data_IF_462150433736
#
_entry.id   IF_462150433736
#
_cell.length_a   1.000
_cell.length_b   1.000
_cell.length_c   1.000
_cell.angle_alpha   90.00
_cell.angle_beta   90.00
_cell.angle_gamma   90.00
#
_symmetry.space_group_name_H-M   'P 1'
#
loop_
_entity.id
_entity.type
_entity.pdbx_description
1 polymer ?
#
# COMPACT_ATOMS: atom_id res chain seq x y z
N UNK A 1 -5.32 -22.08 -31.30
CA UNK A 1 -6.56 -21.31 -31.53
C UNK A 1 -6.20 -20.21 -32.64
N UNK A 2 -7.29 -20.11 -33.83
CA UNK A 2 -7.42 -19.02 -34.62
C UNK A 2 -8.02 -18.00 -34.09
N UNK A 3 -7.27 -16.52 -33.57
CA UNK A 3 -7.63 -15.54 -33.35
C UNK A 3 -8.20 -14.85 -34.35
N UNK A 4 -8.94 -13.56 -33.71
CA UNK A 4 -9.25 -12.41 -35.21
C UNK A 4 -8.75 -11.39 -34.95
N UNK A 5 -7.80 -10.25 -35.76
CA UNK A 5 -7.71 -9.17 -36.05
C UNK A 5 -8.61 -8.14 -36.74
N UNK A 6 -9.24 -6.89 -36.03
CA UNK A 6 -9.98 -5.59 -36.25
C UNK A 6 -9.10 -4.58 -36.61
N UNK A 7 -9.31 -4.04 -37.44
CA UNK A 7 -8.78 -2.82 -37.86
C UNK A 7 -9.51 -1.62 -37.78
N UNK A 8 -9.64 -0.70 -37.52
CA UNK A 8 -10.55 0.60 -37.18
C UNK A 8 -9.85 1.50 -37.56
N UNK A 9 -10.37 2.70 -38.51
CA UNK A 9 -9.49 3.71 -38.62
C UNK A 9 -10.85 5.05 -38.60
N UNK A 10 -10.63 6.06 -37.86
CA UNK A 10 -11.63 7.26 -37.70
C UNK A 10 -13.09 6.61 -37.36
N UNK A 11 -13.39 5.29 -36.90
CA UNK A 11 -14.44 4.67 -36.30
C UNK A 11 -14.94 3.72 -37.61
N UNK A 12 -14.46 3.72 -38.79
CA UNK A 12 -14.52 2.87 -39.69
C UNK A 12 -14.38 1.35 -39.22
N UNK A 13 -15.07 0.50 -38.92
CA UNK A 13 -14.31 -0.63 -39.01
C UNK A 13 -13.93 -1.17 -40.68
N UNK A 14 -12.76 -1.99 -40.46
CA UNK A 14 -11.74 -2.87 -41.53
C UNK A 14 -13.09 -4.01 -42.05
N UNK A 15 -12.36 -5.02 -42.51
CA UNK A 15 -12.47 -6.69 -42.63
C UNK A 15 -12.18 -7.30 -41.41
N UNK A 16 -12.63 -8.45 -40.77
CA UNK A 16 -12.16 -9.27 -39.63
C UNK A 16 -11.07 -9.98 -40.59
N UNK A 17 -9.80 -10.15 -39.93
CA UNK A 17 -8.54 -10.98 -40.19
C UNK A 17 -8.84 -12.16 -39.45
N UNK A 18 -8.00 -13.33 -40.12
CA UNK A 18 -7.46 -14.98 -38.93
C UNK A 18 -6.12 -14.20 -39.14
N UNK A 19 -5.87 -14.25 -37.20
CA UNK A 19 -4.56 -13.87 -36.87
C UNK A 19 -4.30 -14.70 -35.80
N UNK A 20 -2.82 -15.53 -35.71
CA UNK A 20 -2.35 -15.99 -34.84
C UNK A 20 -2.12 -15.36 -33.48
N UNK A 21 -2.67 -15.22 -32.63
CA UNK A 21 -2.41 -14.70 -31.07
C UNK A 21 -2.67 -15.63 -29.66
N UNK A 22 -2.08 -15.16 -28.72
CA UNK A 22 -1.79 -15.84 -27.68
C UNK A 22 -3.58 -15.45 -26.96
N UNK A 23 -3.74 -16.36 -26.22
CA UNK A 23 -5.54 -16.30 -25.39
C UNK A 23 -5.80 -15.05 -25.05
N UNK A 24 -6.31 -14.20 -25.24
CA UNK A 24 -6.68 -12.91 -24.91
C UNK A 24 -6.78 -11.90 -25.28
N UNK A 25 -6.59 -10.38 -25.15
CA UNK A 25 -7.24 -9.43 -26.25
C UNK A 25 -6.10 -8.72 -26.01
N UNK A 26 -5.73 -8.04 -27.35
CA UNK A 26 -4.79 -7.15 -27.53
C UNK A 26 -5.87 -5.75 -27.80
N UNK A 27 -5.48 -4.27 -27.26
CA UNK A 27 -5.91 -3.54 -27.97
C UNK A 27 -5.00 -2.53 -28.61
N UNK A 28 -4.84 -1.62 -29.60
CA UNK A 28 -3.59 -0.71 -29.89
C UNK A 28 -4.39 0.20 -30.15
N UNK A 29 -4.18 1.39 -30.05
CA UNK A 29 -4.57 2.88 -30.06
C UNK A 29 -3.27 3.95 -30.34
N UNK A 30 -3.61 4.50 -31.52
CA UNK A 30 -2.64 5.30 -31.96
C UNK A 30 -3.31 6.41 -32.67
N UNK A 31 -2.59 7.61 -32.69
CA UNK A 31 -2.94 9.38 -33.11
C UNK A 31 -4.18 9.49 -32.87
N UNK A 32 -4.21 9.07 -31.40
CA UNK A 32 -5.80 9.19 -30.74
C UNK A 32 -6.07 10.83 -31.05
N UNK A 33 -7.10 11.29 -31.60
CA UNK A 33 -7.88 11.73 -31.96
C UNK A 33 -7.45 13.11 -33.83
N UNK A 34 -6.67 12.33 -34.01
CA UNK A 34 -6.81 12.89 -35.31
C UNK A 34 -7.73 13.25 -36.10
N UNK A 35 -8.51 12.76 -36.15
CA UNK A 35 -10.17 12.94 -36.59
C UNK A 35 -11.03 13.75 -36.29
N UNK A 36 -10.72 14.27 -35.05
CA UNK A 36 -11.02 15.05 -34.11
C UNK A 36 -10.06 16.72 -33.25
N UNK A 37 -9.46 17.67 -34.50
CA UNK A 37 -8.43 18.54 -33.61
C UNK A 37 -8.81 19.48 -32.66
N UNK A 38 -10.30 19.47 -32.75
CA UNK A 38 -10.83 20.38 -31.38
C UNK A 38 -10.31 19.62 -29.79
N UNK A 39 -10.97 18.32 -30.02
CA UNK A 39 -10.16 17.31 -28.75
C UNK A 39 -8.84 17.42 -28.52
N UNK A 40 -7.99 17.16 -29.57
CA UNK A 40 -6.69 17.38 -29.80
C UNK A 40 -6.21 18.29 -29.34
N UNK A 41 -6.50 19.59 -29.91
CA UNK A 41 -6.37 21.03 -28.92
C UNK A 41 -6.25 20.90 -27.57
N UNK A 42 -7.31 20.47 -26.80
CA UNK A 42 -7.54 20.57 -25.51
C UNK A 42 -6.50 19.22 -24.60
N UNK A 43 -5.97 18.37 -25.45
CA UNK A 43 -4.89 17.60 -24.64
C UNK A 43 -3.74 18.86 -23.80
N UNK A 44 -3.07 17.95 -22.85
CA UNK A 44 -2.13 18.41 -22.30
C UNK A 44 -1.09 18.22 -22.58
N UNK A 45 0.57 18.22 -22.32
CA UNK A 45 1.06 18.04 -22.62
C UNK A 45 1.32 16.55 -22.21
N UNK A 46 2.55 15.49 -22.80
CA UNK A 46 2.68 14.18 -23.10
C UNK A 46 2.67 13.57 -21.56
N UNK A 47 3.41 14.50 -20.55
CA UNK A 47 3.57 13.67 -19.15
C UNK A 47 2.62 14.21 -18.57
N UNK A 48 1.59 15.40 -18.54
CA UNK A 48 0.39 15.67 -17.59
C UNK A 48 -0.31 14.50 -17.79
N UNK A 49 -0.36 14.03 -19.27
CA UNK A 49 -1.89 12.88 -19.88
C UNK A 49 -1.39 11.83 -19.25
N UNK A 50 0.04 11.29 -19.57
CA UNK A 50 0.77 10.22 -18.59
C UNK A 50 0.73 10.03 -16.78
N UNK A 51 0.78 11.00 -16.51
CA UNK A 51 0.73 11.61 -14.97
C UNK A 51 -1.10 10.45 -14.70
N UNK A 52 -2.17 11.04 -15.24
CA UNK A 52 -3.30 11.08 -15.29
C UNK A 52 -3.90 9.97 -15.86
N UNK A 53 -2.80 9.50 -16.61
CA UNK A 53 -3.32 7.59 -16.95
C UNK A 53 -2.64 6.92 -15.68
N UNK A 54 -1.75 7.18 -15.82
CA UNK A 54 -0.81 6.15 -14.29
C UNK A 54 -1.68 6.85 -12.74
N UNK A 55 -2.10 7.54 -12.69
CA UNK A 55 -3.14 7.87 -11.43
C UNK A 55 -4.87 6.89 -11.48
N UNK A 56 -5.23 7.05 -12.84
CA UNK A 56 -6.01 5.95 -13.02
C UNK A 56 -6.08 4.56 -12.78
N UNK A 57 -4.82 4.07 -13.54
CA UNK A 57 -4.43 2.63 -13.37
C UNK A 57 -3.91 2.55 -12.06
N UNK A 58 -3.31 3.32 -11.01
CA UNK A 58 -3.29 3.27 -9.77
C UNK A 58 -4.72 2.93 -8.83
N UNK A 59 -5.77 3.56 -9.06
CA UNK A 59 -7.13 3.79 -9.10
C UNK A 59 -7.62 2.43 -9.05
N UNK A 60 -7.30 1.94 -10.50
CA UNK A 60 -8.16 0.38 -10.48
C UNK A 60 -7.62 -0.56 -10.28
N UNK A 61 -6.16 -0.49 -9.36
CA UNK A 61 -5.49 -1.59 -8.85
C UNK A 61 -6.04 -1.33 -7.61
N UNK A 62 -6.52 -0.10 -6.68
CA UNK A 62 -6.80 -0.47 -5.58
C UNK A 62 -7.96 -0.64 -5.17
N UNK A 63 -8.86 -0.26 -6.30
CA UNK A 63 -10.45 -0.80 -6.61
C UNK A 63 -10.74 -2.35 -6.51
N UNK A 64 -9.43 -3.05 -7.39
CA UNK A 64 -9.47 -4.50 -7.54
C UNK A 64 -8.53 -5.53 -7.47
N UNK A 65 -8.50 -5.52 -6.36
CA UNK A 65 -6.48 -5.98 -5.93
C UNK A 65 -6.46 -7.46 -6.16
N UNK A 66 -7.76 -7.93 -6.77
CA UNK A 66 -7.48 -9.18 -7.18
C UNK A 66 -6.90 -9.66 -9.11
N UNK A 67 -6.97 -8.16 -9.65
CA UNK A 67 -6.16 -8.06 -11.12
C UNK A 67 -4.91 -7.84 -10.66
N UNK A 68 -4.26 -8.53 -11.87
CA UNK A 68 -2.61 -8.37 -12.07
C UNK A 68 -2.42 -7.24 -12.72
N UNK A 69 -2.48 -6.27 -12.38
CA UNK A 69 -2.00 -4.96 -13.17
C UNK A 69 -0.33 -4.47 -13.66
N UNK A 70 -0.07 -4.30 -14.91
CA UNK A 70 1.17 -3.86 -16.05
C UNK A 70 0.85 -2.89 -16.47
N UNK A 71 1.56 -1.26 -15.73
CA UNK A 71 1.39 -0.28 -15.99
C UNK A 71 2.78 -0.08 -16.82
N UNK A 72 3.40 0.45 -18.12
CA UNK A 72 4.31 0.70 -18.94
C UNK A 72 4.13 1.74 -19.81
N UNK A 73 4.93 2.94 -18.94
CA UNK A 73 5.40 4.22 -19.53
C UNK A 73 6.48 4.49 -20.37
N UNK A 74 6.61 4.57 -21.58
CA UNK A 74 8.48 4.89 -22.57
C UNK A 74 9.23 3.66 -21.92
N UNK A 75 8.55 2.60 -21.90
CA UNK A 75 9.25 1.33 -22.10
C UNK A 75 9.70 1.13 -20.55
N UNK A 76 9.13 1.98 -20.02
CA UNK A 76 9.31 1.76 -18.29
C UNK A 76 8.56 1.06 -17.42
N UNK A 77 8.63 0.50 -17.10
CA UNK A 77 7.41 -0.11 -15.83
C UNK A 77 7.15 0.90 -14.16
N UNK A 78 5.65 1.33 -14.17
CA UNK A 78 6.12 2.20 -13.54
C UNK A 78 4.80 1.72 -12.65
N UNK A 79 3.65 0.54 -12.86
CA UNK A 79 3.44 0.30 -11.98
C UNK A 79 3.03 -2.00 -12.20
N UNK A 80 3.15 -2.33 -11.14
CA UNK A 80 3.01 -3.89 -11.20
C UNK A 80 2.21 -4.46 -9.55
N UNK A 81 1.09 -5.32 -10.29
CA UNK A 81 0.38 -5.41 -8.95
C UNK A 81 0.65 -6.64 -9.16
N UNK A 82 0.87 -8.09 -7.96
CA UNK A 82 0.05 -9.27 -8.16
C UNK A 82 -0.92 -9.45 -8.28
N UNK A 83 -1.59 -9.07 -8.14
CA UNK A 83 -3.26 -9.94 -8.28
C UNK A 83 -3.54 -10.62 -7.37
N UNK A 84 -3.45 -10.92 -6.21
CA UNK A 84 -3.60 -12.09 -5.10
C UNK A 84 -4.74 -11.50 -4.04
N UNK A 85 -5.06 -10.31 -4.29
CA UNK A 85 -6.61 -10.05 -3.77
C UNK A 85 -6.32 -9.53 -2.46
N UNK A 86 -5.45 -9.13 -2.28
CA UNK A 86 -5.11 -8.14 -1.10
C UNK A 86 -4.82 -6.91 -1.34
N UNK A 87 -5.91 -6.31 -0.44
CA UNK A 87 -5.43 -4.47 -0.62
C UNK A 87 -4.35 -3.87 -0.49
N UNK A 88 -3.07 -4.56 0.36
CA UNK A 88 -2.32 -3.78 1.15
C UNK A 88 -1.19 -4.13 -0.22
N UNK A 89 -1.16 -5.21 -0.59
CA UNK A 89 -0.05 -5.74 -1.53
C UNK A 89 -0.52 -4.14 -3.47
N UNK A 90 -1.97 -4.33 -3.53
CA UNK A 90 -2.06 -2.95 -4.07
C UNK A 90 -1.69 -1.88 -3.58
N UNK A 91 -1.68 -1.16 -2.37
CA UNK A 91 -1.44 -0.19 -1.70
C UNK A 91 0.22 0.05 -1.83
N UNK A 92 0.59 -1.44 -2.00
CA UNK A 92 2.21 -1.06 -1.88
C UNK A 92 2.76 -1.26 -3.18
N UNK A 93 1.92 -1.79 -4.21
CA UNK A 93 2.81 -1.16 -5.54
C UNK A 93 2.15 -0.02 -6.06
N UNK A 94 1.12 0.47 -5.77
CA UNK A 94 0.63 1.54 -6.35
C UNK A 94 1.25 3.14 -5.23
N UNK A 95 1.37 2.80 -4.22
CA UNK A 95 1.76 3.72 -3.28
C UNK A 95 3.02 4.04 -2.72
N UNK A 96 3.97 3.16 -3.10
CA UNK A 96 4.76 2.71 -2.19
C UNK A 96 5.31 2.38 -0.76
N UNK A 97 6.41 1.78 -0.83
CA UNK A 97 6.66 1.13 0.88
C UNK A 97 6.36 1.61 2.01
N UNK A 98 6.38 2.98 1.98
CA UNK A 98 6.58 4.26 3.21
C UNK A 98 5.03 4.24 3.46
N UNK A 99 4.39 4.31 2.86
CA UNK A 99 2.58 4.53 2.94
C UNK A 99 1.96 3.67 3.24
N UNK A 100 2.63 1.89 2.24
CA UNK A 100 2.01 0.60 3.41
C UNK A 100 2.53 0.53 4.31
N UNK A 101 3.69 1.23 4.84
CA UNK A 101 4.35 0.68 6.26
C UNK A 101 3.66 1.69 7.17
N UNK A 102 2.73 2.43 6.93
CA UNK A 102 1.65 3.57 7.69
C UNK A 102 0.92 3.05 8.16
N UNK A 103 0.56 1.84 7.07
CA UNK A 103 -0.99 1.78 7.68
C UNK A 103 -1.56 0.70 8.40
N UNK A 104 -2.99 0.94 9.09
CA UNK A 104 -3.52 0.65 10.09
C UNK A 104 -5.02 -0.02 9.48
N UNK A 105 -4.98 -1.56 9.45
CA UNK A 105 -6.39 -2.15 8.91
C UNK A 105 -7.41 -1.56 9.70
N UNK A 106 -8.60 -1.12 8.77
CA UNK A 106 -9.83 -0.71 9.14
C UNK A 106 -10.70 -1.82 8.45
N UNK A 107 -11.58 -2.48 9.66
CA UNK A 107 -12.94 -3.66 9.12
C UNK A 107 -13.68 -3.03 10.18
N UNK A 108 -15.41 -2.75 9.76
CA UNK A 108 -16.19 -2.99 10.09
C UNK A 108 -17.67 -2.51 9.93
N UNK A 109 -18.71 -2.46 10.20
CA UNK A 109 -20.19 -2.41 9.98
C UNK A 109 -21.05 -1.56 10.62
N UNK A 110 -21.26 -0.37 10.00
CA UNK A 110 -22.34 0.25 10.82
C UNK A 110 -23.48 -0.18 10.48
N UNK A 111 -25.22 0.55 9.98
CA UNK A 111 -26.48 0.29 9.89
C UNK A 111 -26.33 0.10 8.00
N UNK A 112 -26.48 -1.21 7.92
CA UNK A 112 -26.25 -1.02 5.98
C UNK A 112 -24.86 -0.34 5.68
N UNK A 113 -24.38 -0.14 6.14
CA UNK A 113 -23.08 0.61 5.48
C UNK A 113 -21.64 -0.69 5.90
N UNK A 114 -20.82 -1.37 5.25
CA UNK A 114 -19.80 -1.66 5.47
C UNK A 114 -18.41 -0.46 5.25
N UNK A 115 -17.62 -1.03 6.19
CA UNK A 115 -16.35 -0.06 5.66
C UNK A 115 -15.04 -0.86 6.03
N UNK A 116 -13.89 -0.97 5.17
CA UNK A 116 -12.90 -2.15 4.93
C UNK A 116 -11.43 -1.46 4.51
N UNK A 117 -10.80 -1.04 4.83
CA UNK A 117 -9.34 -1.02 3.76
C UNK A 117 -8.10 -0.60 5.04
N UNK A 118 -7.71 0.40 4.54
CA UNK A 118 -6.42 1.24 5.53
C UNK A 118 -6.55 2.58 5.83
N UNK A 119 -5.93 3.13 6.95
CA UNK A 119 -6.09 4.44 7.35
C UNK A 119 -4.84 4.87 7.54
N UNK A 120 -3.74 5.58 7.61
CA UNK A 120 -2.60 6.19 8.12
C UNK A 120 -2.77 6.29 9.68
N UNK A 121 -1.80 5.44 10.44
CA UNK A 121 -1.44 5.91 11.26
C UNK A 121 -1.22 7.96 11.80
N UNK A 122 -1.30 8.50 13.01
CA UNK A 122 -1.70 9.69 12.92
C UNK A 122 -0.31 10.17 12.89
N UNK A 123 0.52 10.36 13.27
CA UNK A 123 1.91 10.03 13.15
C UNK A 123 2.53 10.54 11.53
N UNK A 124 1.95 9.48 10.40
CA UNK A 124 1.97 9.47 8.76
C UNK A 124 1.26 9.79 8.49
N UNK A 125 0.32 11.38 8.81
CA UNK A 125 -0.68 12.05 8.08
C UNK A 125 0.41 13.25 7.41
N UNK A 126 -0.24 13.79 6.54
CA UNK A 126 0.48 14.78 5.35
C UNK A 126 0.66 16.19 5.42
N UNK A 127 0.71 17.22 4.68
CA UNK A 127 0.43 18.24 4.66
C UNK A 127 -0.90 18.14 3.17
N UNK A 128 -0.98 17.23 2.76
CA UNK A 128 -2.52 17.48 1.61
C UNK A 128 -3.06 16.29 1.98
N UNK A 129 -4.79 16.36 1.15
CA UNK A 129 -5.75 15.18 0.38
C UNK A 129 -5.25 14.17 -0.19
N UNK A 130 -4.20 14.30 -0.99
CA UNK A 130 -3.67 13.99 -2.05
C UNK A 130 -3.90 12.14 -2.21
N UNK A 131 -3.51 11.56 -0.44
CA UNK A 131 -3.50 10.14 -0.38
C UNK A 131 -5.05 9.10 0.46
N UNK A 132 -6.09 10.20 -0.08
CA UNK A 132 -7.35 10.04 0.64
C UNK A 132 -7.58 9.60 -0.82
N UNK A 133 -8.51 8.14 -0.42
CA UNK A 133 -9.15 7.72 -1.68
C UNK A 133 -10.10 6.36 -1.25
N UNK A 134 -11.18 7.04 -1.48
CA UNK A 134 -12.37 6.64 -1.42
C UNK A 134 -13.04 5.22 -2.35
N UNK A 135 -13.77 4.25 -2.41
CA UNK A 135 -14.20 3.27 -2.92
C UNK A 135 -15.48 3.34 -2.80
N UNK A 136 -16.79 3.46 -3.07
CA UNK A 136 -18.27 3.27 -2.92
C UNK A 136 -18.55 2.03 -3.75
N UNK A 137 -18.86 0.70 -3.69
CA UNK A 137 -19.19 -0.25 -4.06
C UNK A 137 -18.54 -0.34 -5.55
N UNK A 138 -17.22 -0.29 -5.18
CA UNK A 138 -15.77 -0.52 -5.82
C UNK A 138 -15.78 0.62 -7.30
N UNK A 139 -16.49 1.51 -6.82
CA UNK A 139 -16.06 2.64 -7.72
C UNK A 139 -15.42 3.58 -6.66
N UNK A 140 -14.40 4.58 -7.49
CA UNK A 140 -13.75 5.34 -7.06
C UNK A 140 -15.03 6.78 -6.95
N UNK A 141 -14.68 7.45 -6.02
CA UNK A 141 -15.62 8.38 -5.63
C UNK A 141 -14.35 9.88 -4.57
N UNK A 142 -15.54 10.83 -5.10
CA UNK A 142 -14.64 11.77 -4.03
C UNK A 142 -15.86 12.45 -3.28
N UNK A 143 -16.21 12.67 -2.18
CA UNK A 143 -16.92 12.83 -1.30
C UNK A 143 -16.43 13.34 -0.21
N UNK A 144 -17.23 15.25 0.03
CA UNK A 144 -16.70 15.77 1.13
C UNK A 144 -17.19 15.16 2.27
N UNK A 145 -18.34 14.52 2.73
CA UNK A 145 -18.68 13.73 3.71
C UNK A 145 -17.83 12.44 4.06
N UNK A 146 -17.25 11.74 3.27
CA UNK A 146 -16.47 10.69 3.49
C UNK A 146 -14.67 11.30 4.52
N UNK A 147 -14.17 12.61 3.73
CA UNK A 147 -13.37 13.47 4.06
C UNK A 147 -13.69 13.89 5.46
N UNK A 148 -14.69 14.46 6.29
CA UNK A 148 -14.59 15.11 7.04
C UNK A 148 -15.06 14.18 8.05
N UNK A 149 -15.86 12.49 7.97
CA UNK A 149 -16.14 11.82 8.80
C UNK A 149 -14.67 11.08 9.11
N UNK A 150 -13.38 11.19 8.06
CA UNK A 150 -12.50 10.31 8.45
C UNK A 150 -11.47 11.74 9.39
N UNK A 151 -11.50 12.70 8.51
CA UNK A 151 -10.66 13.61 9.41
C UNK A 151 -11.07 13.99 10.94
N UNK A 152 -12.49 13.78 11.36
CA UNK A 152 -13.05 13.89 12.67
C UNK A 152 -13.03 13.23 13.56
N UNK A 153 -12.61 11.36 12.72
CA UNK A 153 -11.86 9.89 13.49
C UNK A 153 -10.41 10.16 14.09
N UNK A 154 -9.50 11.42 12.65
CA UNK A 154 -8.30 11.57 14.05
C UNK A 154 -8.84 12.96 14.58
N UNK A 155 -9.22 13.83 15.00
CA UNK A 155 -9.74 14.88 15.66
C UNK A 155 -8.90 14.61 17.50
N UNK A 156 -7.80 15.64 17.54
CA UNK A 156 -6.62 15.52 18.94
C UNK A 156 -5.94 14.10 18.93
N UNK A 157 -5.86 13.48 17.72
CA UNK A 157 -4.54 12.84 17.80
C UNK A 157 -3.04 13.00 16.14
N UNK A 158 -4.27 13.89 15.28
CA UNK A 158 -3.00 14.34 14.21
C UNK A 158 -2.26 15.67 14.46
N UNK A 159 -1.25 16.21 13.71
CA UNK A 159 -1.35 17.08 13.92
C UNK A 159 -1.69 18.47 13.05
N UNK A 160 -1.90 19.83 13.74
CA UNK A 160 -2.62 20.82 13.05
C UNK A 160 -1.78 21.04 11.64
N UNK A 161 -3.16 21.01 10.48
CA UNK A 161 -2.42 21.10 9.15
C UNK A 161 -2.20 19.52 8.89
N UNK A 162 -2.19 18.69 9.40
CA UNK A 162 -1.91 17.82 8.36
C UNK A 162 -3.38 16.33 8.16
N UNK A 163 -3.21 15.65 6.95
CA UNK A 163 -4.46 14.92 6.90
C UNK A 163 -3.96 14.09 6.86
N UNK A 164 -4.99 13.03 6.99
CA UNK A 164 -4.75 11.28 6.88
C UNK A 164 -4.98 10.76 6.00
N UNK A 165 -4.18 9.78 5.28
CA UNK A 165 -4.11 9.27 4.15
C UNK A 165 -4.90 7.74 3.98
N UNK A 166 -5.43 7.24 3.42
CA UNK A 166 -6.41 6.41 3.00
C UNK A 166 -6.90 5.39 1.84
N UNK A 167 -7.17 4.51 2.24
CA UNK A 167 -7.75 3.38 1.13
C UNK A 167 -8.80 3.05 1.46
N UNK A 168 -10.23 3.22 1.45
CA UNK A 168 -11.30 2.82 2.25
C UNK A 168 -12.76 2.35 0.91
N UNK A 169 -13.05 1.36 1.23
CA UNK A 169 -14.33 0.56 0.49
C UNK A 169 -15.06 0.51 1.36
N UNK A 170 -15.97 1.45 0.91
CA UNK A 170 -17.41 1.84 1.75
C UNK A 170 -19.11 0.74 0.62
N UNK A 171 -19.45 -0.34 1.19
CA UNK A 171 -20.22 -1.01 0.70
C UNK A 171 -21.63 -0.97 1.21
N UNK A 172 -22.53 -0.42 0.39
CA UNK A 172 -24.23 -0.33 0.88
C UNK A 172 -24.98 -0.80 -0.25
N UNK A 173 -26.63 -0.77 0.15
CA UNK A 173 -27.42 -1.40 -0.85
C UNK A 173 -27.38 -0.06 -2.16
N UNK A 174 -27.33 -0.69 -3.22
CA UNK A 174 -27.12 0.31 -4.24
C UNK A 174 -28.46 1.18 -4.15
N UNK A 175 -29.55 0.87 -4.09
CA UNK A 175 -30.81 2.23 -3.65
C UNK A 175 -30.67 3.34 -2.37
N UNK A 176 -29.38 3.11 -1.52
CA UNK A 176 -28.91 4.22 -1.10
C UNK A 176 -27.72 5.53 -1.41
N UNK A 177 -27.52 4.79 -2.41
CA UNK A 177 -26.41 5.78 -3.25
C UNK A 177 -26.95 6.23 -4.65
N UNK A 178 -26.87 7.50 -5.32
CA UNK A 178 -27.08 7.88 -6.11
C UNK A 178 -25.64 8.03 -6.63
N UNK A 179 -25.65 7.38 -7.87
CA UNK A 179 -23.76 7.75 -8.79
C UNK A 179 -24.85 8.61 -10.31
N UNK A 180 -25.48 9.05 -10.59
CA UNK A 180 -25.88 9.60 -11.01
C UNK A 180 -26.21 11.00 -11.19
N UNK A 181 -25.18 11.81 -10.61
CA UNK A 181 -25.00 13.47 -9.94
C UNK A 181 -23.77 14.21 -11.06
N UNK A 182 -22.93 13.30 -11.52
CA UNK A 182 -21.73 14.32 -12.36
C UNK A 182 -21.34 12.85 -13.38
N UNK A 183 -21.05 13.76 -14.86
CA UNK A 183 -21.01 12.96 -15.85
C UNK A 183 -19.78 12.11 -15.60
N UNK A 184 -18.68 12.41 -15.02
CA UNK A 184 -17.84 11.68 -14.89
C UNK A 184 -17.81 10.41 -13.56
N UNK A 185 -19.31 10.65 -12.76
CA UNK A 185 -19.14 9.16 -11.77
C UNK A 185 -18.55 9.63 -11.48
N UNK A 186 -17.96 10.28 -10.59
CA UNK A 186 -16.79 10.39 -9.67
C UNK A 186 -17.49 11.22 -7.78
N UNK A 187 -18.47 11.53 -8.24
CA UNK A 187 -19.38 12.15 -7.32
C UNK A 187 -20.79 11.30 -6.79
N UNK A 188 -21.19 11.25 -6.10
CA UNK A 188 -22.50 10.29 -5.17
C UNK A 188 -23.02 11.02 -4.06
N UNK A 189 -24.13 10.78 -4.00
CA UNK A 189 -25.07 11.05 -2.96
C UNK A 189 -25.13 10.17 -2.37
N UNK A 190 -25.46 9.88 -1.24
CA UNK A 190 -26.18 9.29 -0.14
C UNK A 190 -27.33 9.39 0.20
N UNK A 191 -28.13 8.72 0.31
CA UNK A 191 -29.80 8.62 0.78
C UNK A 191 -29.70 9.01 2.45
N UNK A 192 -28.66 8.47 3.23
CA UNK A 192 -28.84 8.38 4.43
C UNK A 192 -27.05 9.01 4.85
N UNK A 193 -27.18 10.25 4.44
CA UNK A 193 -25.54 10.93 4.81
C UNK A 193 -24.71 10.54 6.94
N UNK A 194 -25.80 10.68 7.15
CA UNK A 194 -25.72 10.32 8.32
C UNK A 194 -25.39 9.18 8.75
N UNK A 195 -25.91 8.06 8.44
CA UNK A 195 -25.23 6.93 8.57
C UNK A 195 -24.18 6.32 8.08
N UNK A 196 -23.63 6.81 6.65
CA UNK A 196 -22.98 6.73 6.17
C UNK A 196 -21.85 7.46 6.79
N UNK A 197 -21.65 8.73 7.09
CA UNK A 197 -20.62 9.52 8.27
C UNK A 197 -20.38 9.01 9.37
N UNK A 198 -21.58 8.33 10.33
CA UNK A 198 -21.24 7.63 11.40
C UNK A 198 -20.77 6.36 11.19
N UNK A 199 -20.90 5.73 10.33
CA UNK A 199 -20.39 4.01 10.23
C UNK A 199 -18.79 4.52 10.16
N UNK A 200 -18.22 5.24 8.87
CA UNK A 200 -17.04 5.89 8.70
C UNK A 200 -16.24 6.17 9.76
N UNK A 201 -16.83 7.08 10.77
CA UNK A 201 -15.89 7.94 11.50
C UNK A 201 -15.87 6.75 13.03
N UNK A 202 -16.82 6.01 13.30
CA UNK A 202 -17.05 4.94 14.21
C UNK A 202 -15.67 3.81 14.09
N UNK A 203 -16.03 3.29 12.54
CA UNK A 203 -14.92 2.57 12.53
C UNK A 203 -13.57 2.23 12.14
N UNK A 204 -13.44 3.68 11.75
CA UNK A 204 -11.70 4.01 11.51
C UNK A 204 -11.34 4.86 13.03
N UNK A 205 -12.05 5.62 14.00
CA UNK A 205 -12.23 5.68 14.81
C UNK A 205 -11.35 4.19 15.77
N UNK A 206 -12.41 3.39 16.25
CA UNK A 206 -11.79 2.05 16.62
C UNK A 206 -10.64 1.52 16.15
N UNK A 207 -10.41 1.26 15.30
CA UNK A 207 -9.25 0.96 14.60
C UNK A 207 -8.11 1.86 15.00
N UNK A 208 -8.27 2.91 14.84
CA UNK A 208 -7.07 3.87 15.83
C UNK A 208 -6.71 3.40 16.93
N UNK A 209 -8.21 3.42 17.74
CA UNK A 209 -7.91 3.20 19.20
C UNK A 209 -7.40 1.78 19.80
N UNK A 210 -8.21 0.70 18.58
CA UNK A 210 -6.74 -0.98 19.11
C UNK A 210 -5.54 -0.56 18.53
N UNK A 211 -4.95 0.54 17.36
CA UNK A 211 -3.64 0.34 17.33
C UNK A 211 -2.92 1.35 17.90
N UNK A 212 -3.51 2.07 18.85
CA UNK A 212 -2.91 3.14 20.33
C UNK A 212 -2.36 2.53 20.93
N UNK A 213 -3.70 1.52 21.62
CA UNK A 213 -3.74 0.65 22.46
C UNK A 213 -2.37 -0.52 22.42
N UNK A 214 -1.23 -0.59 23.39
CA UNK A 214 -0.40 -1.77 22.68
C UNK A 214 -1.27 -2.82 23.35
N UNK A 215 -1.91 -3.77 22.95
CA UNK A 215 -2.48 -4.44 23.22
C UNK A 215 -1.38 -5.13 24.04
N UNK A 216 -1.62 -5.88 25.26
CA UNK A 216 -0.84 -6.60 25.68
C UNK A 216 -1.98 -8.27 25.17
N UNK A 217 -1.36 -8.20 23.94
CA UNK A 217 -1.83 -9.65 23.05
C UNK A 217 -0.66 -10.45 24.29
N UNK A 218 -1.15 -10.90 25.11
CA UNK A 218 -0.56 -12.10 25.72
C UNK A 218 -1.10 -13.24 24.38
N UNK A 219 0.26 -13.51 23.84
CA UNK A 219 0.25 -14.87 22.96
C UNK A 219 0.04 -15.76 24.29
N UNK A 220 -1.40 -16.36 23.80
CA UNK A 220 -1.36 -17.57 24.59
C UNK A 220 -0.51 -18.14 24.71
N UNK A 221 0.41 -18.13 25.74
CA UNK A 221 1.49 -18.82 26.51
C UNK A 221 1.34 -20.02 25.46
N UNK A 222 1.98 -20.45 24.31
CA UNK A 222 2.85 -21.48 23.77
C UNK A 222 3.34 -22.23 25.25
N UNK A 223 2.14 -23.69 26.12
CA UNK A 223 3.12 -23.99 26.96
C UNK A 223 4.87 -23.97 26.23
N UNK A 224 5.59 -23.33 26.78
CA UNK A 224 6.97 -23.88 26.73
C UNK A 224 7.06 -25.02 27.52
N UNK A 225 6.43 -26.16 27.14
CA UNK A 225 7.31 -27.53 27.37
C UNK A 225 8.84 -27.55 27.81
N UNK A 226 9.19 -26.27 29.14
CA UNK A 226 10.87 -26.35 29.35
C UNK A 226 10.89 -28.25 28.76
N UNK A 227 11.90 -28.64 28.19
CA UNK A 227 12.84 -30.03 28.23
C UNK A 227 14.05 -29.55 28.71
N UNK A 228 14.08 -28.37 29.92
CA UNK A 228 14.86 -28.56 30.82
C UNK A 228 15.11 -29.14 32.08
N UNK A 229 14.17 -30.26 32.10
CA UNK A 229 14.00 -30.68 33.48
C UNK A 229 15.12 -31.49 33.97
N UNK A 230 16.51 -31.96 33.28
CA UNK A 230 17.48 -33.16 33.96
C UNK A 230 18.90 -32.45 33.26
N UNK A 231 19.02 -31.23 32.83
CA UNK A 231 20.10 -30.46 32.49
C UNK A 231 21.20 -29.97 33.94
N UNK A 232 20.10 -29.77 34.87
CA UNK A 232 21.15 -29.39 36.13
C UNK A 232 21.31 -30.49 37.04
N UNK A 233 21.93 -31.63 37.12
CA UNK A 233 21.88 -32.37 38.41
C UNK A 233 22.45 -31.37 39.52
N UNK A 234 21.60 -30.38 40.17
CA UNK A 234 22.28 -30.23 42.07
C UNK A 234 23.69 -31.11 42.48
N UNK A 235 24.37 -30.89 42.44
CA UNK A 235 25.43 -31.51 42.68
C UNK A 235 25.61 -30.82 44.31
N UNK A 236 26.28 -31.28 45.04
CA UNK A 236 26.13 -30.88 46.44
C UNK A 236 27.98 -30.20 46.36
N UNK A 237 27.79 -29.46 47.36
CA UNK A 237 29.42 -28.67 47.17
C UNK A 237 30.27 -29.36 47.89
N UNK A 238 30.10 -30.98 48.57
CA UNK A 238 30.71 -31.37 48.86
C UNK A 238 31.38 -32.34 47.71
N UNK A 239 30.92 -33.31 46.92
CA UNK A 239 30.60 -34.10 45.87
C UNK A 239 31.55 -32.93 44.55
N UNK A 240 31.32 -31.59 44.78
CA UNK A 240 32.13 -30.86 44.01
C UNK A 240 33.34 -30.71 43.93
N UNK A 241 33.72 -30.34 45.62
CA UNK A 241 35.05 -30.42 45.79
C UNK A 241 35.87 -31.46 45.80
N UNK A 242 35.25 -32.63 45.97
CA UNK A 242 36.25 -33.83 45.91
C UNK A 242 36.45 -34.17 44.25
N UNK A 243 35.63 -33.90 43.46
CA UNK A 243 35.89 -34.07 41.91
C UNK A 243 36.89 -33.30 41.32
N UNK A 244 36.79 -31.85 42.21
CA UNK A 244 37.43 -30.34 41.36
C UNK A 244 39.52 -30.56 41.39
N UNK A 245 40.05 -31.78 42.25
CA UNK A 245 41.07 -31.34 42.66
C UNK A 245 42.32 -32.22 41.97
N UNK A 246 41.66 -32.95 40.52
CA UNK A 246 42.71 -33.53 39.67
C UNK A 246 42.35 -33.09 38.41
N UNK A 247 42.16 -31.63 37.79
CA UNK A 247 41.81 -31.23 36.59
C UNK A 247 42.71 -30.00 36.29
N UNK A 248 44.20 -30.11 36.13
CA UNK A 248 44.97 -29.37 35.25
C UNK A 248 44.38 -28.21 33.88
N UNK A 249 44.64 -26.92 34.39
CA UNK A 249 44.91 -25.74 33.84
C UNK A 249 44.67 -25.70 32.69
N UNK A 250 43.71 -25.90 31.74
CA UNK A 250 44.17 -25.72 29.89
C UNK A 250 44.78 -23.95 30.25
N UNK A 251 45.63 -24.31 29.05
CA UNK A 251 46.63 -23.00 28.94
C UNK A 251 45.88 -22.14 27.76
N UNK A 252 45.81 -20.93 28.05
CA UNK A 252 44.90 -19.70 26.92
C UNK A 252 45.48 -19.64 25.64
N UNK A 253 44.67 -19.86 24.66
CA UNK A 253 44.72 -19.44 23.75
C UNK A 253 45.41 -18.13 22.69
N UNK A 254 46.77 -18.27 22.13
CA UNK A 254 47.21 -17.18 21.92
C UNK A 254 46.35 -15.98 20.88
N UNK A 255 46.66 -14.94 20.78
CA UNK A 255 45.97 -13.85 19.88
C UNK A 255 46.67 -13.95 18.85
N UNK A 256 45.78 -13.48 17.55
CA UNK A 256 47.00 -13.68 16.27
C UNK A 256 47.04 -11.74 16.55
N UNK A 257 48.09 -11.49 15.92
CA UNK A 257 48.86 -10.15 16.10
C UNK A 257 48.20 -9.68 14.45
N UNK A 258 47.56 -8.17 14.31
CA UNK A 258 46.91 -8.07 13.22
C UNK A 258 48.42 -7.14 12.92
N UNK A 259 48.64 -7.10 11.19
CA UNK A 259 49.58 -6.34 10.80
C UNK A 259 48.80 -4.92 10.84
N UNK A 260 49.88 -3.88 11.33
CA UNK A 260 49.80 -2.48 11.07
C UNK A 260 49.35 -1.97 9.84
N UNK A 261 48.74 -0.73 9.62
CA UNK A 261 48.31 -0.28 8.22
C UNK A 261 49.48 0.17 7.96
N UNK A 262 50.12 0.77 7.16
CA UNK A 262 50.94 2.24 6.75
C UNK A 262 49.99 3.29 6.55
N UNK A 263 50.67 4.05 7.40
CA UNK A 263 49.83 5.72 7.69
C UNK A 263 50.55 6.27 6.50
N UNK A 264 49.77 7.03 5.21
CA UNK A 264 49.71 8.43 4.56
C UNK A 264 49.82 9.49 5.41
N UNK A 265 51.47 9.99 5.28
CA UNK A 265 51.48 11.42 5.04
C UNK A 265 51.24 12.31 4.10
N UNK A 266 50.23 13.23 4.49
CA UNK A 266 50.06 14.02 3.33
C UNK A 266 51.25 15.01 3.33
N UNK A 267 51.85 15.64 2.64
CA UNK A 267 52.55 16.73 2.31
C UNK A 267 51.91 17.86 1.44
N UNK A 268 51.92 18.59 1.84
CA UNK A 268 51.20 20.02 1.40
C UNK A 268 52.35 20.78 0.86
N UNK A 269 52.17 20.86 -0.52
CA UNK A 269 52.83 21.87 -1.45
C UNK A 269 52.23 23.14 -1.75
N UNK A 270 52.30 24.38 -0.99
CA UNK A 270 51.75 25.56 -1.60
C UNK A 270 52.51 26.19 -3.01
N UNK A 271 51.29 26.71 -3.30
CA UNK A 271 51.40 27.97 -4.36
C UNK A 271 52.47 28.24 -4.84
N UNK A 272 52.56 29.49 -5.84
CA UNK A 272 51.94 30.33 -6.32
C UNK A 272 51.54 30.43 -7.91
N UNK A 273 51.14 31.14 -8.16
CA UNK A 273 50.54 31.81 -9.95
C UNK A 273 49.08 32.61 -9.85
#
# INVERSE_FOLDING_TARGET
>A
EAGASLHLEGGVPGEVEAAGCPEGTTIAVRELFFNTPARLKFMKSDAAEAAAVGTLVSQIALSRPELSLRYIRDGREELHTPGDGKLLSAIYAARGRDFAMSLVPVEGAGENVSVRGYVTMPLACRGSRAMETFFCCGRMIRSPLLTAALEEAYANRQLKGKFPGCVLHIDLPLHMVDVNVHPAKTVVKFVHERAVFSAVHHVVKDALDAAASPALQAKPASAVVNPRGDFYQTMDAKTFREQGAGAAKPAAPAVPVQPSRPRFSCSQQGGPG
#
